data_IF_875827813289
#
_entry.id   IF_875827813289
#
_cell.length_a   1.000
_cell.length_b   1.000
_cell.length_c   1.000
_cell.angle_alpha   90.00
_cell.angle_beta   90.00
_cell.angle_gamma   90.00
#
_symmetry.space_group_name_H-M   'P 1'
#
loop_
_entity.id
_entity.type
_entity.pdbx_description
1 polymer ?
#
# COMPACT_ATOMS: atom_id res chain seq x y z
N UNK A 1 -8.53 7.72 -80.17
CA UNK A 1 -7.71 6.43 -80.48
C UNK A 1 -7.79 5.88 -79.39
N UNK A 2 -8.65 4.90 -79.33
CA UNK A 2 -9.38 3.53 -80.58
C UNK A 2 -10.73 3.67 -79.43
N UNK A 3 -12.19 3.64 -79.97
CA UNK A 3 -12.76 2.59 -81.26
C UNK A 3 -12.64 1.60 -80.63
N UNK A 4 -14.01 0.99 -80.39
CA UNK A 4 -15.09 0.71 -80.86
C UNK A 4 -16.14 -0.28 -80.54
N UNK A 5 -17.44 -0.35 -80.26
CA UNK A 5 -18.39 -1.86 -80.25
C UNK A 5 -18.44 -2.74 -79.35
N UNK A 6 -19.64 -3.08 -78.58
CA UNK A 6 -20.27 -4.20 -79.48
C UNK A 6 -21.72 -3.96 -78.70
N UNK A 7 -22.53 -3.82 -79.49
CA UNK A 7 -24.54 -4.82 -79.30
C UNK A 7 -25.08 -4.64 -77.85
N UNK A 8 -26.59 -3.96 -78.03
CA UNK A 8 -27.18 -3.61 -78.80
C UNK A 8 -28.24 -5.51 -79.38
N UNK A 9 -29.14 -5.65 -78.50
CA UNK A 9 -29.40 -6.92 -78.23
C UNK A 9 -31.52 -6.38 -78.15
N UNK A 10 -31.61 -5.94 -79.27
CA UNK A 10 -33.50 -5.79 -79.58
C UNK A 10 -33.90 -7.06 -79.61
N UNK A 11 -34.94 -7.79 -79.28
CA UNK A 11 -35.20 -8.64 -78.99
C UNK A 11 -37.49 -8.14 -79.15
N UNK A 12 -37.18 -8.47 -80.56
CA UNK A 12 -38.46 -8.86 -81.28
C UNK A 12 -38.99 -9.64 -80.92
N UNK A 13 -40.30 -9.89 -80.18
CA UNK A 13 -41.25 -10.80 -79.68
C UNK A 13 -42.34 -10.51 -81.09
N UNK A 14 -42.28 -11.21 -81.76
CA UNK A 14 -43.75 -10.70 -83.04
C UNK A 14 -45.56 -11.08 -81.82
N UNK A 15 -46.26 -10.40 -82.00
CA UNK A 15 -47.38 -10.99 -82.24
C UNK A 15 -48.20 -12.17 -82.61
N UNK A 16 -48.45 -13.70 -82.26
CA UNK A 16 -49.28 -13.85 -82.45
C UNK A 16 -50.42 -15.07 -81.63
N UNK A 17 -51.40 -14.57 -80.51
CA UNK A 17 -51.86 -14.93 -80.12
C UNK A 17 -53.72 -14.78 -80.22
N UNK A 18 -53.90 -14.72 -81.49
CA UNK A 18 -55.43 -14.11 -81.32
C UNK A 18 -55.83 -15.38 -80.68
N UNK A 19 -56.32 -15.24 -79.59
CA UNK A 19 -57.52 -16.17 -78.66
C UNK A 19 -58.91 -15.67 -79.45
N UNK A 20 -59.47 -16.62 -80.13
CA UNK A 20 -61.09 -16.25 -80.47
C UNK A 20 -61.90 -16.48 -78.98
N UNK A 21 -62.51 -15.54 -78.49
CA UNK A 21 -63.50 -16.00 -77.75
C UNK A 21 -64.51 -16.88 -77.36
N UNK A 22 -64.65 -18.25 -76.76
CA UNK A 22 -65.37 -19.05 -77.04
C UNK A 22 -66.73 -18.64 -76.40
N UNK A 23 -67.90 -18.15 -77.44
CA UNK A 23 -69.11 -18.20 -77.05
C UNK A 23 -70.00 -18.82 -76.36
N UNK A 24 -70.24 -18.26 -74.83
CA UNK A 24 -70.45 -18.85 -73.47
C UNK A 24 -72.21 -18.52 -74.02
N UNK A 25 -72.30 -20.01 -74.17
CA UNK A 25 -73.88 -20.58 -73.28
C UNK A 25 -73.82 -20.56 -72.30
N UNK A 26 -75.14 -20.25 -71.41
CA UNK A 26 -75.00 -19.90 -70.07
C UNK A 26 -74.61 -21.08 -69.22
N UNK A 27 -74.36 -20.72 -67.75
CA UNK A 27 -73.94 -21.13 -66.73
C UNK A 27 -73.13 -20.24 -65.72
N UNK A 28 -74.23 -19.01 -65.23
CA UNK A 28 -73.65 -18.33 -64.14
C UNK A 28 -73.52 -19.04 -62.80
N UNK A 29 -72.71 -19.98 -62.54
CA UNK A 29 -72.27 -20.31 -61.36
C UNK A 29 -70.69 -20.55 -61.49
N UNK A 30 -69.73 -20.98 -62.38
CA UNK A 30 -68.65 -21.50 -62.25
C UNK A 30 -67.32 -20.29 -62.29
N UNK A 31 -67.86 -18.92 -62.69
CA UNK A 31 -66.87 -17.61 -62.69
C UNK A 31 -66.62 -17.49 -61.62
N UNK A 32 -67.55 -17.60 -60.40
CA UNK A 32 -67.37 -17.25 -59.10
C UNK A 32 -66.02 -17.99 -58.19
N UNK A 33 -66.52 -19.48 -58.64
CA UNK A 33 -65.63 -20.45 -58.35
C UNK A 33 -64.20 -20.18 -58.46
N UNK A 34 -63.74 -19.72 -59.62
CA UNK A 34 -62.67 -19.16 -59.70
C UNK A 34 -61.62 -17.98 -59.54
N UNK A 35 -62.44 -17.10 -59.37
CA UNK A 35 -62.34 -15.67 -58.41
C UNK A 35 -62.10 -15.94 -57.57
N UNK A 36 -62.61 -16.91 -55.97
CA UNK A 36 -62.63 -17.49 -55.00
C UNK A 36 -61.09 -18.26 -55.06
N UNK A 37 -60.90 -18.99 -55.78
CA UNK A 37 -59.87 -19.74 -55.50
C UNK A 37 -58.55 -18.74 -55.66
N UNK A 38 -58.65 -17.83 -57.08
CA UNK A 38 -57.43 -17.21 -57.20
C UNK A 38 -57.44 -15.93 -55.76
N UNK A 39 -58.20 -15.27 -55.62
CA UNK A 39 -58.18 -14.80 -54.19
C UNK A 39 -57.81 -15.46 -52.85
N UNK A 40 -58.37 -16.63 -52.73
CA UNK A 40 -57.77 -17.63 -51.48
C UNK A 40 -55.97 -17.70 -51.50
N UNK A 41 -55.52 -17.96 -53.20
CA UNK A 41 -54.03 -18.65 -52.93
C UNK A 41 -53.46 -16.86 -53.24
N UNK A 42 -54.00 -15.61 -53.29
CA UNK A 42 -52.88 -14.47 -53.04
C UNK A 42 -53.44 -13.95 -51.50
N UNK A 43 -54.18 -14.76 -50.76
CA UNK A 43 -54.73 -14.37 -49.22
C UNK A 43 -53.62 -15.62 -48.44
N UNK A 44 -53.51 -16.75 -49.34
CA UNK A 44 -52.64 -18.05 -48.64
C UNK A 44 -50.87 -16.95 -49.01
N UNK A 45 -50.64 -16.39 -49.94
CA UNK A 45 -49.17 -15.97 -50.19
C UNK A 45 -49.18 -14.65 -49.50
N UNK A 46 -49.99 -13.94 -49.08
CA UNK A 46 -49.98 -12.76 -48.39
C UNK A 46 -49.64 -13.26 -47.14
N UNK A 47 -50.08 -14.13 -46.65
CA UNK A 47 -50.08 -14.95 -45.42
C UNK A 47 -48.64 -15.74 -45.15
N UNK A 48 -48.17 -16.25 -46.07
CA UNK A 48 -47.27 -16.87 -46.20
C UNK A 48 -45.78 -15.75 -46.30
N UNK A 49 -45.75 -15.03 -46.59
CA UNK A 49 -45.16 -13.32 -47.12
C UNK A 49 -44.95 -13.04 -45.47
N UNK A 50 -45.89 -12.85 -44.80
CA UNK A 50 -46.41 -12.27 -43.87
C UNK A 50 -45.46 -12.77 -42.46
N UNK A 51 -45.85 -14.14 -42.50
CA UNK A 51 -45.26 -14.96 -42.10
C UNK A 51 -43.53 -15.42 -42.12
N UNK A 52 -42.94 -14.92 -43.23
CA UNK A 52 -41.75 -15.11 -43.24
C UNK A 52 -41.01 -13.81 -43.42
N UNK A 53 -41.47 -13.29 -42.97
CA UNK A 53 -40.87 -11.66 -42.81
C UNK A 53 -40.86 -10.71 -41.19
N UNK A 54 -41.52 -11.91 -40.55
CA UNK A 54 -41.81 -11.37 -39.15
C UNK A 54 -40.79 -12.00 -38.16
N UNK A 55 -39.36 -11.65 -38.63
CA UNK A 55 -38.25 -12.30 -37.51
C UNK A 55 -38.58 -11.51 -36.39
N UNK A 56 -38.85 -12.78 -35.28
CA UNK A 56 -38.95 -12.31 -33.48
C UNK A 56 -37.48 -11.00 -33.80
N UNK A 57 -38.37 -10.12 -32.28
CA UNK A 57 -36.86 -9.15 -32.19
C UNK A 57 -35.97 -9.72 -31.38
N UNK A 58 -36.29 -11.18 -30.82
CA UNK A 58 -35.17 -11.76 -30.07
C UNK A 58 -33.71 -12.20 -31.33
N UNK A 59 -34.13 -12.91 -32.66
CA UNK A 59 -33.36 -13.25 -33.58
C UNK A 59 -33.31 -12.15 -34.56
N UNK A 60 -33.63 -10.87 -34.46
CA UNK A 60 -33.17 -9.42 -34.86
C UNK A 60 -31.98 -9.36 -33.94
N UNK A 61 -32.27 -9.18 -33.14
CA UNK A 61 -31.28 -8.55 -31.82
C UNK A 61 -29.67 -9.46 -31.83
N UNK A 62 -30.12 -10.63 -31.98
CA UNK A 62 -28.87 -11.82 -32.16
C UNK A 62 -28.19 -11.27 -33.66
N UNK A 63 -28.43 -11.52 -34.87
CA UNK A 63 -27.89 -10.68 -35.95
C UNK A 63 -27.40 -9.40 -35.60
N UNK A 64 -28.05 -8.57 -35.24
CA UNK A 64 -27.43 -7.22 -35.11
C UNK A 64 -25.65 -7.10 -33.59
N UNK A 65 -26.22 -8.36 -32.55
CA UNK A 65 -25.49 -8.61 -31.97
C UNK A 65 -23.67 -9.35 -32.23
N UNK A 66 -24.27 -10.32 -33.63
CA UNK A 66 -22.94 -10.93 -34.44
C UNK A 66 -22.54 -10.12 -35.27
N UNK A 67 -23.30 -8.83 -36.05
CA UNK A 67 -22.22 -7.70 -36.61
C UNK A 67 -22.14 -7.04 -35.54
N UNK A 68 -21.70 -6.93 -34.32
CA UNK A 68 -21.41 -5.97 -33.32
C UNK A 68 -21.59 -4.73 -33.32
N UNK A 69 -23.26 -4.67 -33.53
CA UNK A 69 -23.92 -3.27 -33.47
C UNK A 69 -24.92 -3.40 -32.24
N UNK A 70 -24.06 -3.06 -31.43
CA UNK A 70 -24.23 -3.19 -30.13
C UNK A 70 -25.35 -2.67 -29.38
N UNK A 71 -25.67 -0.90 -29.71
CA UNK A 71 -26.41 -0.07 -29.22
C UNK A 71 -27.91 -0.98 -30.21
N UNK A 72 -27.49 -1.77 -31.59
CA UNK A 72 -28.48 -1.93 -32.00
C UNK A 72 -29.33 -2.92 -31.71
N UNK A 73 -28.71 -3.96 -31.25
CA UNK A 73 -29.11 -5.16 -30.55
C UNK A 73 -29.96 -4.73 -29.36
N UNK A 74 -29.55 -4.34 -27.98
CA UNK A 74 -30.11 -3.80 -26.95
C UNK A 74 -31.08 -3.36 -27.76
N UNK A 75 -31.34 -2.24 -28.80
CA UNK A 75 -32.61 -1.65 -28.55
C UNK A 75 -33.75 -2.92 -29.27
N UNK A 76 -33.90 -3.70 -29.78
CA UNK A 76 -34.21 -5.20 -30.25
C UNK A 76 -34.31 -6.11 -29.12
N UNK A 77 -33.04 -6.48 -28.46
CA UNK A 77 -33.76 -7.04 -27.18
C UNK A 77 -34.80 -6.97 -25.96
N UNK A 78 -34.52 -5.78 -25.44
CA UNK A 78 -35.85 -4.37 -24.98
C UNK A 78 -36.90 -4.30 -25.68
N UNK A 79 -37.01 -5.16 -26.93
CA UNK A 79 -38.45 -5.12 -27.53
C UNK A 79 -39.15 -7.01 -26.57
N UNK A 80 -38.33 -7.50 -26.48
CA UNK A 80 -38.49 -8.93 -26.28
C UNK A 80 -39.48 -8.76 -25.06
N UNK A 81 -41.08 -9.10 -24.61
CA UNK A 81 -41.65 -9.22 -23.32
C UNK A 81 -41.40 -10.04 -22.36
N UNK A 82 -41.38 -9.90 -21.58
CA UNK A 82 -41.49 -10.83 -19.78
C UNK A 82 -42.28 -12.09 -20.24
N UNK A 83 -43.52 -11.97 -21.07
CA UNK A 83 -43.93 -13.26 -21.00
C UNK A 83 -43.65 -14.17 -22.40
N UNK A 84 -42.91 -13.70 -23.15
CA UNK A 84 -41.98 -14.40 -24.26
C UNK A 84 -41.04 -15.36 -23.31
N UNK A 85 -40.73 -16.53 -24.20
CA UNK A 85 -39.93 -18.13 -23.98
C UNK A 85 -39.05 -17.48 -23.88
N UNK A 86 -38.07 -16.24 -25.08
CA UNK A 86 -37.26 -15.85 -25.36
C UNK A 86 -36.20 -15.15 -24.53
N UNK A 87 -37.33 -14.12 -23.57
CA UNK A 87 -37.08 -13.44 -22.78
C UNK A 87 -35.75 -13.29 -22.00
N UNK A 88 -35.55 -14.56 -21.34
CA UNK A 88 -34.63 -14.28 -20.36
C UNK A 88 -33.22 -14.65 -21.40
N UNK A 89 -33.25 -15.23 -22.62
CA UNK A 89 -32.09 -15.13 -23.57
C UNK A 89 -31.89 -13.70 -23.46
N UNK A 90 -33.17 -12.95 -24.34
CA UNK A 90 -32.53 -11.37 -24.50
C UNK A 90 -32.23 -10.90 -23.21
N UNK A 91 -32.66 -11.58 -22.14
CA UNK A 91 -32.13 -10.48 -20.64
C UNK A 91 -30.09 -10.86 -20.82
N UNK A 92 -30.42 -11.99 -20.66
CA UNK A 92 -28.41 -12.41 -20.36
C UNK A 92 -27.85 -11.74 -21.52
N UNK A 93 -28.41 -11.51 -23.07
CA UNK A 93 -27.76 -10.77 -24.12
C UNK A 93 -27.21 -9.11 -23.86
N UNK A 94 -28.61 -8.70 -22.96
CA UNK A 94 -28.73 -7.21 -22.76
C UNK A 94 -27.46 -7.10 -21.35
N UNK A 95 -27.27 -7.56 -20.57
CA UNK A 95 -26.59 -8.39 -19.35
C UNK A 95 -24.95 -8.32 -19.99
N UNK A 96 -24.33 -8.99 -21.31
CA UNK A 96 -23.76 -9.53 -21.43
C UNK A 96 -23.19 -8.01 -22.32
N UNK A 97 -23.95 -7.38 -23.32
CA UNK A 97 -23.37 -6.43 -24.01
C UNK A 97 -23.50 -5.21 -22.60
N UNK A 98 -23.81 -4.80 -22.14
CA UNK A 98 -23.58 -3.67 -20.87
C UNK A 98 -22.43 -4.21 -19.86
N UNK A 99 -22.04 -5.67 -19.48
CA UNK A 99 -21.06 -5.63 -19.01
C UNK A 99 -19.69 -5.38 -19.47
N UNK A 100 -19.97 -6.12 -20.71
CA UNK A 100 -18.91 -6.00 -21.55
C UNK A 100 -18.36 -4.48 -21.99
N UNK A 101 -19.42 -3.83 -22.12
CA UNK A 101 -18.91 -2.18 -22.33
C UNK A 101 -18.42 -1.38 -20.87
N UNK A 102 -19.17 -1.75 -19.78
CA UNK A 102 -18.52 -1.23 -18.74
C UNK A 102 -16.71 -1.84 -18.26
N UNK A 103 -16.75 -3.29 -18.80
CA UNK A 103 -15.66 -3.79 -18.73
C UNK A 103 -14.45 -2.89 -19.57
N UNK A 104 -14.92 -2.95 -20.87
CA UNK A 104 -13.80 -2.15 -21.82
C UNK A 104 -14.09 -0.66 -21.45
N UNK A 105 -14.56 0.00 -21.01
CA UNK A 105 -14.37 1.60 -19.86
C UNK A 105 -13.51 1.01 -18.88
N UNK A 106 -12.75 0.43 -18.27
CA UNK A 106 -12.40 0.00 -17.01
C UNK A 106 -13.15 0.21 -16.18
N UNK A 107 -14.39 0.25 -15.91
CA UNK A 107 -15.18 0.44 -15.02
C UNK A 107 -15.68 -1.17 -14.14
N UNK A 108 -14.86 -1.72 -13.85
CA UNK A 108 -15.10 -3.08 -13.65
C UNK A 108 -16.13 -3.31 -12.80
N UNK A 109 -16.19 -2.60 -11.39
CA UNK A 109 -16.65 -2.65 -10.08
C UNK A 109 -18.57 -2.49 -11.03
N UNK A 110 -18.92 -1.54 -11.96
CA UNK A 110 -20.47 -1.26 -12.67
C UNK A 110 -20.39 -2.98 -13.27
N UNK A 111 -19.53 -3.21 -14.63
CA UNK A 111 -18.89 -4.56 -15.40
C UNK A 111 -19.40 -5.74 -14.41
N UNK A 112 -19.21 -5.77 -13.29
CA UNK A 112 -19.02 -7.36 -11.97
C UNK A 112 -20.76 -8.02 -12.09
N UNK A 113 -21.32 -7.22 -11.84
CA UNK A 113 -22.85 -7.28 -11.28
C UNK A 113 -23.82 -7.30 -13.14
N UNK A 114 -23.65 -6.91 -13.73
CA UNK A 114 -24.36 -7.28 -15.72
C UNK A 114 -23.51 -8.38 -15.43
N UNK A 115 -22.25 -9.17 -16.16
CA UNK A 115 -21.40 -9.77 -16.14
C UNK A 115 -21.85 -11.10 -15.17
N UNK A 116 -22.15 -11.41 -13.85
CA UNK A 116 -22.37 -12.38 -13.27
C UNK A 116 -23.81 -12.79 -13.43
N UNK A 117 -24.75 -12.02 -14.36
CA UNK A 117 -26.31 -12.10 -14.75
C UNK A 117 -26.67 -12.94 -16.00
N UNK A 118 -25.56 -12.81 -16.85
CA UNK A 118 -25.41 -13.87 -18.21
C UNK A 118 -25.55 -15.02 -18.00
N UNK A 119 -26.27 -15.62 -18.60
CA UNK A 119 -26.55 -17.34 -18.81
C UNK A 119 -25.42 -18.21 -19.01
N UNK A 120 -25.33 -18.97 -18.41
CA UNK A 120 -24.18 -20.63 -18.12
C UNK A 120 -24.13 -21.07 -19.34
N UNK A 121 -25.36 -21.16 -19.91
CA UNK A 121 -25.53 -21.81 -21.60
C UNK A 121 -25.89 -20.91 -22.77
N UNK A 122 -25.41 -19.53 -21.94
CA UNK A 122 -25.38 -18.80 -23.70
C UNK A 122 -23.73 -18.30 -23.86
N UNK A 123 -23.83 -18.26 -25.51
CA UNK A 123 -22.51 -18.61 -26.18
C UNK A 123 -21.49 -17.77 -25.72
N UNK A 124 -22.12 -16.39 -24.93
CA UNK A 124 -20.52 -15.50 -24.49
C UNK A 124 -20.18 -15.69 -22.86
N UNK A 125 -20.97 -17.33 -22.06
CA UNK A 125 -20.43 -17.45 -21.00
C UNK A 125 -18.63 -17.97 -20.88
N UNK A 126 -17.95 -18.17 -21.64
CA UNK A 126 -16.60 -18.25 -21.28
C UNK A 126 -16.20 -17.26 -21.96
N UNK A 127 -16.54 -16.19 -22.42
CA UNK A 127 -16.07 -14.52 -22.27
C UNK A 127 -16.21 -13.78 -21.11
N UNK A 128 -17.84 -14.22 -20.86
CA UNK A 128 -17.94 -13.75 -19.55
C UNK A 128 -17.24 -14.33 -18.19
N UNK A 129 -16.87 -15.34 -18.37
CA UNK A 129 -15.98 -15.96 -17.40
C UNK A 129 -14.31 -15.16 -17.35
N UNK A 130 -13.69 -15.24 -18.15
CA UNK A 130 -12.87 -14.80 -18.61
C UNK A 130 -12.83 -13.28 -17.99
N UNK A 131 -13.59 -12.31 -18.38
CA UNK A 131 -13.47 -11.20 -17.70
C UNK A 131 -13.66 -11.24 -16.21
N UNK A 132 -14.38 -11.81 -15.74
CA UNK A 132 -14.90 -11.68 -14.38
C UNK A 132 -13.86 -12.39 -13.63
N UNK A 133 -12.75 -12.97 -13.97
CA UNK A 133 -11.86 -13.32 -13.84
C UNK A 133 -10.33 -12.69 -13.80
N UNK A 134 -10.47 -11.56 -14.90
CA UNK A 134 -9.42 -10.41 -14.81
C UNK A 134 -10.08 -9.37 -13.58
N UNK A 135 -11.42 -9.13 -13.56
CA UNK A 135 -11.65 -8.52 -12.83
C UNK A 135 -11.46 -8.83 -10.90
N UNK A 136 -11.75 -10.24 -10.96
CA UNK A 136 -11.42 -10.57 -9.21
C UNK A 136 -9.74 -10.63 -9.41
N UNK A 137 -9.13 -10.60 -10.13
CA UNK A 137 -7.42 -10.41 -10.63
C UNK A 137 -6.87 -8.74 -9.88
N UNK A 138 -7.67 -8.06 -10.41
CA UNK A 138 -7.42 -6.38 -10.41
C UNK A 138 -7.82 -6.09 -9.18
N UNK A 139 -9.10 -6.72 -8.57
CA UNK A 139 -9.75 -6.86 -7.44
C UNK A 139 -8.50 -7.25 -6.36
N UNK A 140 -7.94 -8.44 -6.53
CA UNK A 140 -6.72 -8.92 -5.65
C UNK A 140 -5.61 -7.94 -5.72
N UNK A 141 -5.19 -7.52 -6.62
CA UNK A 141 -4.01 -6.72 -6.95
C UNK A 141 -4.12 -5.23 -6.21
N UNK A 142 -5.27 -5.10 -6.29
CA UNK A 142 -5.54 -3.44 -5.45
C UNK A 142 -5.59 -3.45 -4.02
N UNK A 143 -6.07 -4.68 -3.31
CA UNK A 143 -5.90 -5.10 -2.32
C UNK A 143 -4.12 -5.10 -2.09
N UNK A 144 -3.59 -6.11 -2.25
CA UNK A 144 -2.39 -5.97 -2.15
C UNK A 144 -1.38 -4.74 -2.20
N UNK A 145 -1.68 -4.11 -3.47
CA UNK A 145 -1.27 -2.89 -3.41
C UNK A 145 -1.56 -1.87 -2.05
N UNK A 146 -2.71 -1.75 -1.97
CA UNK A 146 -2.96 -1.04 -0.60
C UNK A 146 -2.68 -1.44 0.70
N UNK A 147 -2.58 -3.27 0.64
CA UNK A 147 -2.04 -3.76 1.60
C UNK A 147 -0.26 -3.31 2.00
N UNK A 148 0.40 -3.14 1.21
CA UNK A 148 1.93 -2.76 0.66
C UNK A 148 2.13 -1.62 0.84
N UNK A 149 1.13 -0.28 0.37
CA UNK A 149 0.88 0.80 1.28
C UNK A 149 1.12 1.11 2.76
N UNK A 150 0.23 0.33 3.46
CA UNK A 150 -0.32 0.63 4.97
C UNK A 150 1.08 -0.41 5.13
N UNK A 151 1.91 -0.98 5.34
CA UNK A 151 3.04 -1.72 5.46
C UNK A 151 4.07 -0.97 5.66
N UNK A 152 4.15 -0.33 4.60
CA UNK A 152 5.65 0.44 4.24
C UNK A 152 5.14 1.46 5.10
N UNK A 153 4.31 2.42 5.23
CA UNK A 153 3.91 3.03 6.12
C UNK A 153 4.05 3.07 7.11
N UNK A 154 3.70 2.12 8.30
CA UNK A 154 3.99 1.59 9.28
C UNK A 154 5.14 1.58 9.57
N UNK A 155 6.25 1.05 8.31
CA UNK A 155 7.84 0.59 8.36
C UNK A 155 8.39 1.82 8.51
N UNK A 156 7.90 3.15 8.14
CA UNK A 156 8.73 4.12 7.84
C UNK A 156 7.89 4.55 9.36
N UNK A 157 7.00 4.93 9.78
CA UNK A 157 6.74 5.35 11.35
C UNK A 157 7.60 4.77 12.73
N UNK A 158 7.55 3.48 12.64
CA UNK A 158 8.73 2.64 13.41
C UNK A 158 9.88 2.68 13.28
N UNK A 159 10.67 2.87 11.89
CA UNK A 159 11.90 3.66 12.03
C UNK A 159 12.30 5.22 12.39
N UNK A 160 11.05 5.65 11.71
CA UNK A 160 11.00 7.56 12.52
C UNK A 160 11.11 7.20 14.21
N UNK A 161 10.10 6.78 15.11
CA UNK A 161 9.82 6.35 16.74
C UNK A 161 11.44 5.76 16.93
N UNK A 162 12.09 4.80 16.17
CA UNK A 162 13.26 4.33 16.77
C UNK A 162 14.59 5.91 16.59
N UNK A 163 14.49 6.61 15.42
CA UNK A 163 15.09 7.08 15.20
C UNK A 163 15.08 8.24 16.22
N UNK A 164 14.00 8.90 16.90
CA UNK A 164 13.48 9.60 17.71
C UNK A 164 14.14 8.85 18.68
N UNK A 165 13.65 8.24 19.46
CA UNK A 165 14.31 7.18 21.04
C UNK A 165 16.05 7.80 20.39
N UNK A 166 16.54 7.03 19.72
CA UNK A 166 17.81 7.27 19.62
C UNK A 166 18.50 8.66 19.64
N UNK A 167 18.01 9.35 19.32
CA UNK A 167 18.28 11.20 19.86
C UNK A 167 17.94 11.54 21.10
N UNK A 168 16.87 10.56 21.38
CA UNK A 168 16.59 11.05 23.34
C UNK A 168 17.50 10.39 23.70
N UNK A 169 17.93 9.28 23.64
CA UNK A 169 19.14 8.48 24.55
C UNK A 169 20.70 9.12 24.81
N UNK A 170 20.49 9.73 23.37
CA UNK A 170 22.13 10.39 23.50
C UNK A 170 21.69 11.58 24.06
N UNK A 171 20.68 12.34 24.26
CA UNK A 171 20.95 13.44 24.59
C UNK A 171 20.44 13.32 25.83
N UNK A 172 19.98 12.19 26.60
CA UNK A 172 20.17 12.24 28.15
C UNK A 172 21.51 11.65 28.57
N UNK A 173 22.03 10.79 27.44
CA UNK A 173 23.98 10.39 27.97
C UNK A 173 24.90 11.62 27.78
N UNK A 174 24.20 12.55 27.22
CA UNK A 174 25.11 13.75 27.29
C UNK A 174 24.88 14.93 28.22
N UNK A 175 23.85 14.81 28.60
CA UNK A 175 23.01 15.44 29.70
C UNK A 175 24.06 15.01 31.06
N UNK A 176 23.82 13.25 30.78
CA UNK A 176 24.15 12.40 32.28
C UNK A 176 26.46 13.25 32.02
N UNK A 177 26.31 12.63 30.97
CA UNK A 177 28.02 12.79 30.98
C UNK A 177 28.34 14.01 31.45
N UNK A 178 27.55 15.37 30.92
CA UNK A 178 27.73 16.65 31.29
C UNK A 178 28.13 17.10 32.76
N UNK A 179 27.00 16.50 33.69
CA UNK A 179 26.76 16.30 35.10
C UNK A 179 27.86 15.29 36.02
N UNK A 180 28.56 14.49 35.68
CA UNK A 180 29.15 13.83 35.81
C UNK A 180 30.41 14.64 35.56
N UNK A 181 30.82 15.26 34.60
CA UNK A 181 31.76 16.19 34.53
C UNK A 181 32.39 17.25 35.15
N UNK A 182 31.31 17.96 35.42
CA UNK A 182 31.11 18.61 36.62
C UNK A 182 31.64 18.62 38.30
N UNK A 183 31.02 17.27 38.46
CA UNK A 183 31.17 17.40 39.55
C UNK A 183 32.57 16.53 40.05
N UNK A 184 33.23 15.54 38.98
CA UNK A 184 34.87 15.44 39.17
C UNK A 184 35.30 16.41 39.03
N UNK A 185 35.42 17.54 38.31
CA UNK A 185 35.67 18.86 38.31
C UNK A 185 35.95 19.54 39.57
N UNK A 186 34.25 19.38 40.48
CA UNK A 186 34.56 19.46 41.68
C UNK A 186 35.20 19.15 42.74
N UNK A 187 34.88 17.48 42.12
CA UNK A 187 35.66 16.76 43.37
C UNK A 187 37.24 16.95 43.12
N UNK A 188 37.93 17.16 42.01
CA UNK A 188 38.99 17.44 41.99
C UNK A 188 39.84 18.67 42.35
N UNK A 189 39.11 20.16 42.42
CA UNK A 189 39.26 20.98 43.12
C UNK A 189 39.37 20.61 44.50
N UNK A 190 38.67 20.12 45.20
CA UNK A 190 38.75 20.18 46.91
C UNK A 190 39.58 18.96 47.16
N UNK A 191 39.82 18.12 45.95
CA UNK A 191 41.15 16.68 46.50
C UNK A 191 42.64 17.53 46.46
N UNK A 192 42.55 18.48 45.23
CA UNK A 192 43.55 19.66 45.23
C UNK A 192 44.25 20.48 46.96
N UNK A 193 42.58 20.89 47.03
CA UNK A 193 42.85 21.64 48.28
C UNK A 193 42.98 20.99 49.34
N UNK A 194 42.77 19.94 50.07
CA UNK A 194 43.11 18.63 50.95
C UNK A 194 44.43 18.27 50.68
N UNK A 195 44.95 18.09 49.50
CA UNK A 195 46.66 18.42 49.58
C UNK A 195 47.49 19.61 50.46
N UNK A 196 47.02 20.58 50.25
CA UNK A 196 47.56 21.82 50.98
C UNK A 196 47.22 22.19 51.98
N UNK A 197 46.57 22.06 52.70
CA UNK A 197 45.73 22.45 54.15
C UNK A 197 46.18 21.38 55.39
N UNK A 198 46.14 22.00 56.80
CA UNK A 198 46.36 21.14 57.70
C UNK A 198 45.35 20.41 58.12
N UNK A 199 45.64 19.40 58.81
CA UNK A 199 44.88 17.97 59.68
C UNK A 199 43.38 19.00 60.06
N UNK A 200 43.30 19.61 60.55
CA UNK A 200 41.79 20.24 60.60
C UNK A 200 40.84 20.66 59.68
N UNK A 201 41.73 21.15 58.79
CA UNK A 201 41.05 21.68 57.22
C UNK A 201 40.97 20.26 56.70
N UNK A 202 41.88 19.56 56.21
CA UNK A 202 41.58 18.24 55.30
C UNK A 202 40.17 17.39 56.68
N UNK A 203 40.05 17.56 57.50
CA UNK A 203 38.42 16.81 57.87
C UNK A 203 37.27 17.29 57.67
N UNK A 204 37.40 19.11 56.93
CA UNK A 204 36.04 19.78 56.00
C UNK A 204 36.52 19.35 54.38
N UNK A 205 37.51 19.04 54.24
CA UNK A 205 37.44 18.64 53.02
C UNK A 205 37.50 17.04 52.12
N UNK A 206 37.47 16.35 53.22
CA UNK A 206 36.74 15.04 53.76
C UNK A 206 35.59 14.99 53.06
N UNK A 207 34.77 15.54 54.11
CA UNK A 207 33.14 16.16 54.32
C UNK A 207 33.06 16.39 52.91
N UNK A 208 33.61 17.12 52.01
CA UNK A 208 32.95 17.72 50.73
C UNK A 208 33.36 16.85 49.71
N UNK A 209 34.42 16.02 49.78
CA UNK A 209 34.74 14.90 49.28
C UNK A 209 33.50 13.93 49.08
N UNK A 210 33.45 12.91 50.04
CA UNK A 210 32.32 12.17 50.21
C UNK A 210 30.89 12.86 50.00
N UNK A 211 30.18 14.34 49.99
CA UNK A 211 29.25 14.73 49.44
C UNK A 211 29.20 14.98 47.89
N UNK A 212 30.27 15.37 47.43
CA UNK A 212 30.52 15.24 46.09
C UNK A 212 30.33 13.69 45.56
N UNK A 213 30.53 12.83 45.79
CA UNK A 213 30.85 11.41 45.44
C UNK A 213 29.89 10.64 45.76
N UNK A 214 28.85 11.32 46.90
CA UNK A 214 26.97 10.87 46.70
C UNK A 214 26.47 11.66 45.83
N UNK A 215 26.60 12.60 45.81
CA UNK A 215 25.96 13.45 44.69
C UNK A 215 25.96 12.79 43.39
N UNK A 216 27.49 12.37 43.10
CA UNK A 216 27.76 11.61 42.11
C UNK A 216 26.87 10.41 41.70
N UNK A 217 26.63 9.60 43.23
CA UNK A 217 26.22 8.23 42.97
C UNK A 217 24.80 8.38 42.78
N UNK A 218 23.93 9.67 43.26
CA UNK A 218 22.78 9.80 43.17
C UNK A 218 22.05 10.01 41.80
N UNK A 219 23.04 10.93 40.96
CA UNK A 219 22.18 11.24 39.70
C UNK A 219 21.20 10.47 38.64
N UNK A 220 20.40 10.38 38.10
CA UNK A 220 19.71 9.05 37.26
C UNK A 220 20.52 9.81 35.89
N UNK A 221 20.39 8.21 35.24
CA UNK A 221 20.59 8.41 33.83
C UNK A 221 18.84 7.81 32.90
N UNK A 222 18.64 8.77 33.02
CA UNK A 222 17.62 8.80 32.25
C UNK A 222 16.69 8.56 30.44
N UNK A 223 17.79 7.66 30.03
CA UNK A 223 17.72 6.53 29.00
C UNK A 223 16.82 5.57 28.72
N UNK A 224 16.12 5.12 28.04
CA UNK A 224 15.41 3.96 27.85
C UNK A 224 16.38 2.92 27.43
N UNK A 225 17.70 3.48 26.90
CA UNK A 225 19.00 2.35 26.40
C UNK A 225 20.22 3.50 27.07
N UNK A 226 20.43 3.26 28.07
CA UNK A 226 21.44 3.10 28.38
C UNK A 226 22.98 3.01 27.70
N UNK A 227 24.04 4.02 27.83
CA UNK A 227 25.09 4.10 26.98
C UNK A 227 26.24 3.14 27.88
N UNK A 228 26.53 1.68 27.24
CA UNK A 228 27.01 1.11 28.54
C UNK A 228 29.11 2.00 28.62
N UNK A 229 29.35 2.95 27.46
CA UNK A 229 30.93 3.62 28.06
C UNK A 229 30.19 4.39 28.95
N UNK A 230 29.17 5.34 29.29
CA UNK A 230 28.93 6.56 30.38
C UNK A 230 28.75 5.60 31.15
N UNK A 231 28.57 4.64 31.53
CA UNK A 231 28.02 3.64 32.85
C UNK A 231 29.74 3.15 33.37
N UNK A 232 30.48 2.84 32.62
CA UNK A 232 31.70 2.30 32.45
C UNK A 232 32.58 3.47 33.21
N UNK A 233 32.00 4.71 32.69
CA UNK A 233 32.87 5.90 32.91
C UNK A 233 33.06 6.48 34.32
N UNK A 234 31.50 6.16 34.55
CA UNK A 234 30.97 6.50 36.12
C UNK A 234 31.27 5.56 36.96
N UNK A 235 31.88 4.58 36.47
CA UNK A 235 32.29 3.45 37.82
C UNK A 235 34.09 3.55 37.63
N UNK A 236 34.22 3.91 36.56
CA UNK A 236 35.90 4.29 36.89
C UNK A 236 36.13 5.24 37.81
N UNK A 237 34.96 6.72 37.59
CA UNK A 237 35.06 7.79 38.35
C UNK A 237 35.03 7.83 39.89
N UNK A 238 33.74 6.51 40.23
CA UNK A 238 33.52 6.03 41.18
C UNK A 238 35.05 5.12 42.31
N UNK A 239 35.49 4.43 41.36
CA UNK A 239 36.29 3.93 42.11
C UNK A 239 37.39 5.11 41.93
N UNK A 240 38.04 5.87 41.58
CA UNK A 240 38.84 7.14 41.47
C UNK A 240 38.65 8.11 42.72
N UNK A 241 37.54 8.53 42.96
CA UNK A 241 36.96 9.00 43.70
C UNK A 241 37.22 8.57 45.00
N UNK A 242 36.67 6.98 45.66
CA UNK A 242 36.66 6.23 46.33
C UNK A 242 38.44 6.10 46.63
N UNK A 243 39.11 5.78 46.51
CA UNK A 243 40.79 5.84 46.21
C UNK A 243 41.39 7.17 47.11
N UNK A 244 40.86 8.18 46.45
CA UNK A 244 41.09 9.57 46.66
C UNK A 244 40.46 9.86 48.06
N UNK A 245 39.23 9.92 48.63
CA UNK A 245 38.87 9.76 49.91
C UNK A 245 39.84 8.41 50.69
N UNK A 246 39.95 7.54 50.52
CA UNK A 246 40.85 6.48 51.19
C UNK A 246 42.00 6.95 51.50
N UNK A 247 42.76 7.32 50.80
CA UNK A 247 43.84 8.24 50.61
C UNK A 247 43.90 9.72 52.13
N UNK A 248 42.84 10.43 52.03
CA UNK A 248 42.97 11.46 52.57
C UNK A 248 42.40 11.24 54.16
N UNK A 249 41.39 9.86 54.23
CA UNK A 249 40.84 9.30 54.97
C UNK A 249 42.72 8.81 55.90
N UNK A 250 43.51 7.95 55.52
CA UNK A 250 44.84 7.40 56.25
C UNK A 250 45.49 8.63 56.49
N UNK A 251 46.13 9.56 55.62
CA UNK A 251 46.63 10.87 56.21
C UNK A 251 45.98 11.40 57.18
N UNK A 252 44.80 11.66 57.16
CA UNK A 252 44.24 12.19 58.77
C UNK A 252 44.54 11.56 60.03
N UNK A 253 44.42 9.84 59.71
CA UNK A 253 44.45 8.89 60.60
C UNK A 253 45.66 9.01 61.01
N UNK A 254 47.42 8.96 60.64
CA UNK A 254 48.22 9.10 60.44
C UNK A 254 48.95 10.56 61.46
N UNK A 255 48.11 11.25 61.08
CA UNK A 255 48.46 12.96 61.46
C UNK A 255 49.22 13.81 60.90
N UNK A 256 49.73 13.37 59.89
CA UNK A 256 50.36 13.82 58.92
C UNK A 256 50.24 15.20 58.41
N UNK A 257 51.37 16.35 58.58
CA UNK A 257 50.98 17.64 58.46
C UNK A 257 50.82 17.62 56.72
N UNK A 258 51.50 17.24 55.71
CA UNK A 258 51.81 17.42 54.85
C UNK A 258 51.73 15.87 53.74
N UNK A 259 51.16 15.85 52.76
CA UNK A 259 51.07 14.91 51.91
C UNK A 259 52.85 14.35 51.24
N UNK A 260 53.24 15.31 51.82
CA UNK A 260 55.14 14.88 51.18
C UNK A 260 55.82 14.08 52.15
N UNK A 261 55.35 14.02 53.37
CA UNK A 261 55.72 13.06 54.72
C UNK A 261 55.26 11.67 54.79
N UNK A 262 53.95 12.06 53.66
CA UNK A 262 53.77 9.79 53.98
C UNK A 262 54.66 8.97 53.70
N UNK A 263 54.55 7.69 54.35
CA UNK A 263 55.34 6.69 54.21
C UNK A 263 55.20 6.31 52.21
N UNK A 264 56.62 5.37 52.05
CA UNK A 264 56.03 5.12 50.94
C UNK A 264 55.03 4.06 50.37
N UNK A 265 54.44 3.27 51.22
CA UNK A 265 53.49 2.55 51.10
C UNK A 265 52.10 3.11 50.59
N UNK A 266 51.78 4.52 51.17
CA UNK A 266 51.26 5.62 51.21
C UNK A 266 51.06 6.36 49.56
N UNK A 267 52.72 6.47 49.40
CA UNK A 267 53.28 6.74 47.73
C UNK A 267 52.69 5.65 46.77
N UNK A 268 52.53 4.43 46.89
CA UNK A 268 52.14 3.85 45.94
C UNK A 268 50.80 3.75 46.08
N UNK A 269 49.95 3.80 47.19
CA UNK A 269 48.95 4.11 46.63
C UNK A 269 47.87 5.40 46.21
N UNK A 270 48.91 6.19 46.13
CA UNK A 270 48.88 7.87 45.21
C UNK A 270 48.92 7.32 43.94
N UNK A 271 50.36 6.51 43.64
CA UNK A 271 50.26 6.50 42.14
C UNK A 271 49.29 5.80 41.45
N UNK A 272 49.01 4.59 42.07
CA UNK A 272 47.57 3.46 41.90
C UNK A 272 46.70 4.59 41.50
N UNK A 273 46.31 5.49 42.52
CA UNK A 273 45.09 6.42 42.35
C UNK A 273 45.19 7.55 40.75
N UNK A 274 46.75 7.35 40.77
CA UNK A 274 46.77 8.52 39.82
C UNK A 274 47.06 7.76 38.32
N UNK A 275 46.93 6.41 38.48
CA UNK A 275 47.03 5.18 37.09
C UNK A 275 45.38 5.52 37.08
N UNK A 276 44.20 5.11 37.71
CA UNK A 276 42.69 5.64 38.09
C UNK A 276 42.44 6.89 37.32
N UNK A 277 43.05 7.69 37.68
CA UNK A 277 43.11 9.30 37.35
C UNK A 277 43.19 9.62 35.81
N UNK A 278 44.44 8.77 35.25
CA UNK A 278 44.91 8.83 33.49
C UNK A 278 43.62 8.02 32.55
N UNK A 279 43.45 6.95 33.34
CA UNK A 279 42.17 6.20 32.77
C UNK A 279 40.89 6.75 32.51
N UNK A 280 40.59 7.27 33.76
CA UNK A 280 39.44 8.36 33.47
C UNK A 280 39.84 9.64 32.99
N UNK A 281 40.22 10.28 32.67
CA UNK A 281 40.54 11.65 31.85
C UNK A 281 40.64 10.90 30.61
N UNK A 282 41.69 9.78 30.19
CA UNK A 282 41.36 9.16 28.81
C UNK A 282 40.09 8.98 28.18
N UNK A 283 39.11 8.27 29.37
CA UNK A 283 38.16 8.00 28.73
C UNK A 283 36.70 8.93 28.36
N UNK A 284 37.03 9.85 29.33
CA UNK A 284 36.32 11.20 29.43
C UNK A 284 37.11 12.25 28.16
N UNK A 285 37.89 12.05 27.49
CA UNK A 285 38.08 12.67 26.15
C UNK A 285 37.58 12.15 25.19
N UNK A 286 37.78 10.97 25.18
CA UNK A 286 36.90 10.06 23.96
C UNK A 286 35.41 10.28 24.35
N UNK A 287 34.51 10.08 25.29
CA UNK A 287 33.23 10.96 25.52
C UNK A 287 32.72 12.21 25.00
N UNK A 288 33.89 12.85 25.61
CA UNK A 288 33.64 14.33 24.98
C UNK A 288 33.78 14.37 23.83
N UNK A 289 34.29 13.74 22.67
CA UNK A 289 34.52 14.00 21.61
C UNK A 289 33.39 12.95 20.67
N UNK A 290 32.75 12.11 21.69
CA UNK A 290 31.64 11.26 20.73
C UNK A 290 30.40 12.38 21.51
N UNK A 291 30.11 13.18 22.14
CA UNK A 291 28.74 13.75 22.84
C UNK A 291 28.83 15.61 21.92
N UNK A 292 30.37 15.25 21.81
CA UNK A 292 30.15 17.23 21.48
C UNK A 292 30.01 18.15 22.83
N UNK A 293 30.75 17.77 24.30
CA UNK A 293 31.16 18.33 24.77
C UNK A 293 32.28 18.86 25.49
N UNK A 294 32.21 20.28 25.11
CA UNK A 294 33.44 20.96 25.37
C UNK A 294 33.75 21.13 26.88
#
# INVERSE_FOLDING_TARGET
MTDDKFKGLDLDLEEDLSFEPPKRKGGGAKWGFIIVITLLIGVIGVMTYLLFFNTSPYEQGVIYLREKQYEAALIEFQKVPPADKDYNFAQSKINYITGMQFFNENKLDEAKPFLKQVAVNDEYANEVKFMLEKIDTFEKQKVLEDQLAEDQKKLIEDAQKETEQKIKDTEAAKKYFSELTRLIDKFESEYQLSKLESSSTMKKNLRNLNDIRQQMLDISYEADNQDQQVLDFRSLTDQLMKSRIDLVQKIISLNIESVDQVSDETKLEISDSDKLKESMVSERDKLKSSYGVK
#
